data_IF_674991087773
#
_entry.id   IF_674991087773
#
_cell.length_a   1.000
_cell.length_b   1.000
_cell.length_c   1.000
_cell.angle_alpha   90.00
_cell.angle_beta   90.00
_cell.angle_gamma   90.00
#
_symmetry.space_group_name_H-M   'P 1'
#
loop_
_entity.id
_entity.type
_entity.pdbx_description
1 polymer ?
#
# COMPACT_ATOMS: atom_id res chain seq x y z
N UNK A 1 -13.92 19.66 0.33
CA UNK A 1 -13.60 18.28 1.11
C UNK A 1 -13.32 16.95 0.23
N UNK A 2 -13.12 16.58 -0.03
CA UNK A 2 -13.02 15.25 -0.90
C UNK A 2 -11.05 14.75 -1.19
N UNK A 3 -10.84 14.41 -0.05
CA UNK A 3 -8.97 13.44 -0.38
C UNK A 3 -9.23 12.92 -1.69
N UNK A 4 -8.38 13.35 -2.83
CA UNK A 4 -8.60 12.79 -4.07
C UNK A 4 -6.91 12.00 -3.79
N UNK A 5 -7.47 10.65 -3.58
CA UNK A 5 -6.09 9.90 -3.47
C UNK A 5 -5.97 9.41 -4.86
N UNK A 6 -4.84 9.80 -5.30
CA UNK A 6 -4.33 9.57 -6.86
C UNK A 6 -4.41 8.11 -7.27
N UNK A 7 -5.69 7.61 -7.95
CA UNK A 7 -5.65 6.04 -8.56
C UNK A 7 -7.29 6.13 -8.49
N UNK A 8 -8.03 6.12 -7.26
CA UNK A 8 -8.96 6.29 -7.34
C UNK A 8 -10.27 6.71 -7.38
N UNK A 9 -11.67 6.43 -7.80
CA UNK A 9 -12.10 7.61 -8.02
C UNK A 9 -13.00 7.98 -6.92
N UNK A 10 -13.26 9.35 -6.98
CA UNK A 10 -13.49 9.65 -5.37
C UNK A 10 -15.13 9.33 -4.90
N UNK A 11 -14.44 8.83 -3.71
CA UNK A 11 -15.54 7.49 -2.78
C UNK A 11 -14.91 6.08 -3.07
N UNK A 12 -14.47 6.06 -4.21
CA UNK A 12 -13.96 4.29 -4.55
C UNK A 12 -12.65 3.77 -3.41
N UNK A 13 -13.16 3.08 -2.51
CA UNK A 13 -11.90 2.50 -1.46
C UNK A 13 -11.42 1.21 -1.69
N UNK A 14 -10.60 0.94 -2.04
CA UNK A 14 -10.07 -0.50 -2.29
C UNK A 14 -10.96 -1.74 -1.52
N UNK A 15 -11.37 -2.54 -1.64
CA UNK A 15 -11.95 -3.60 -0.56
C UNK A 15 -11.19 -4.66 0.33
N UNK A 16 -11.04 -4.95 1.04
CA UNK A 16 -10.21 -6.79 1.76
C UNK A 16 -10.95 -7.67 0.96
N UNK A 17 -10.22 -8.32 -0.11
CA UNK A 17 -10.57 -9.30 -0.46
C UNK A 17 -10.99 -10.80 0.28
N UNK A 18 -10.19 -10.78 0.98
CA UNK A 18 -10.95 -11.66 2.16
C UNK A 18 -12.16 -11.58 3.06
N UNK A 19 -12.66 -10.08 3.17
CA UNK A 19 -13.88 -9.80 4.15
C UNK A 19 -14.42 -9.05 3.91
N UNK A 20 -14.15 -8.27 2.31
CA UNK A 20 -15.29 -6.84 1.80
C UNK A 20 -14.90 -5.55 2.89
N UNK A 21 -14.25 -5.28 3.61
CA UNK A 21 -13.63 -4.12 4.58
C UNK A 21 -13.56 -3.32 3.62
N UNK A 22 -13.54 -1.70 4.38
CA UNK A 22 -12.56 -0.70 3.33
C UNK A 22 -11.59 -0.59 3.44
N UNK A 23 -10.79 -0.29 2.89
CA UNK A 23 -9.55 -0.22 3.27
C UNK A 23 -9.08 1.21 3.97
N UNK A 24 -8.72 1.41 5.17
CA UNK A 24 -8.09 2.76 5.98
C UNK A 24 -7.44 3.27 4.49
N UNK A 25 -7.37 4.82 5.16
CA UNK A 25 -6.35 5.91 4.79
C UNK A 25 -5.13 5.64 5.11
N UNK A 26 -4.16 4.76 5.95
CA UNK A 26 -3.24 4.06 6.41
C UNK A 26 -3.07 3.45 5.64
N UNK A 27 -3.32 2.40 4.76
CA UNK A 27 -3.90 1.15 4.08
C UNK A 27 -3.24 1.92 2.59
N UNK A 28 -3.98 2.66 1.96
CA UNK A 28 -4.25 3.28 1.41
C UNK A 28 -2.71 4.52 0.86
N UNK A 29 -2.02 4.87 1.91
CA UNK A 29 -1.25 5.78 1.97
C UNK A 29 0.29 4.85 1.84
N UNK A 30 0.27 3.84 2.24
CA UNK A 30 1.32 2.78 2.18
C UNK A 30 1.28 2.14 0.93
N UNK A 31 0.19 1.80 0.32
CA UNK A 31 -0.32 1.94 -1.20
C UNK A 31 0.26 2.78 -1.96
N UNK A 32 0.20 4.52 -2.24
CA UNK A 32 0.22 5.19 -3.05
C UNK A 32 2.10 5.46 -2.61
N UNK A 33 2.88 5.06 -1.35
CA UNK A 33 3.49 5.07 -1.59
C UNK A 33 4.39 4.45 -2.61
N UNK A 34 4.10 3.08 -2.30
CA UNK A 34 4.66 1.99 -3.18
C UNK A 34 4.28 2.52 -5.09
N UNK A 35 3.38 2.87 -4.59
CA UNK A 35 3.07 3.09 -6.26
C UNK A 35 3.86 4.71 -7.22
N UNK A 36 3.58 5.26 -6.09
CA UNK A 36 4.79 6.69 -6.60
C UNK A 36 5.97 6.67 -6.91
N UNK A 37 6.68 5.58 -5.77
CA UNK A 37 7.91 5.01 -5.94
C UNK A 37 8.41 4.25 -7.07
N UNK A 38 7.15 3.22 -7.78
CA UNK A 38 7.55 2.42 -8.70
C UNK A 38 8.80 1.80 -9.46
N UNK A 39 9.19 1.11 -7.82
CA UNK A 39 10.43 0.57 -7.53
C UNK A 39 11.89 1.15 -8.08
N UNK A 40 11.48 2.54 -7.48
CA UNK A 40 12.80 3.21 -7.16
C UNK A 40 13.04 3.49 -5.99
N UNK A 41 14.16 2.97 -4.99
CA UNK A 41 15.03 3.44 -4.16
C UNK A 41 13.68 4.77 -2.86
N UNK A 42 13.38 3.27 -2.30
CA UNK A 42 13.45 3.72 -0.45
C UNK A 42 14.62 4.74 -0.35
N UNK A 43 14.65 5.46 0.57
CA UNK A 43 15.83 5.78 0.79
C UNK A 43 16.43 5.27 1.99
N UNK A 44 17.02 3.80 2.03
CA UNK A 44 17.34 3.28 3.09
C UNK A 44 18.79 3.25 2.53
N UNK A 45 19.50 3.82 3.61
CA UNK A 45 21.02 4.02 3.57
C UNK A 45 22.00 2.64 2.71
N UNK A 46 23.04 3.11 2.27
CA UNK A 46 23.81 2.24 1.27
C UNK A 46 24.17 0.95 1.57
N UNK A 47 23.65 -0.13 1.21
CA UNK A 47 24.24 -1.50 1.06
C UNK A 47 22.50 -2.66 1.37
N UNK A 48 22.65 -2.79 -0.04
CA UNK A 48 21.90 -4.60 -0.65
C UNK A 48 20.57 -4.51 0.76
N UNK A 49 19.07 -3.90 0.11
CA UNK A 49 18.28 -3.50 1.19
C UNK A 49 16.92 -3.98 0.25
N UNK A 50 16.74 -5.65 0.54
CA UNK A 50 15.06 -6.26 0.18
C UNK A 50 14.49 -5.50 0.82
N UNK A 51 13.40 -4.69 0.56
CA UNK A 51 12.62 -3.74 1.15
C UNK A 51 11.55 -5.28 0.75
N UNK A 52 10.26 -5.15 1.95
CA UNK A 52 8.85 -5.71 1.64
C UNK A 52 7.95 -4.65 2.04
N UNK A 53 6.81 -3.98 1.35
CA UNK A 53 5.74 -3.60 1.49
C UNK A 53 4.54 -4.23 1.78
N UNK A 54 4.32 -4.81 2.91
CA UNK A 54 3.11 -5.22 2.89
C UNK A 54 2.27 -4.41 3.58
N UNK A 55 0.84 -4.86 2.98
CA UNK A 55 -0.80 -4.09 3.75
C UNK A 55 -1.14 -5.12 4.08
N UNK A 56 -1.66 -5.25 5.64
CA UNK A 56 -2.66 -6.23 6.52
C UNK A 56 -3.49 -5.12 6.31
N UNK A 57 -4.70 -5.99 6.08
CA UNK A 57 -6.14 -5.55 6.72
C UNK A 57 -6.54 -4.72 7.89
N UNK A 58 -7.00 -3.73 8.13
CA UNK A 58 -6.80 -3.63 9.93
C UNK A 58 -8.16 -4.41 10.17
N UNK A 59 -9.09 -4.56 9.82
CA UNK A 59 -10.60 -5.72 10.16
C UNK A 59 -10.14 -7.10 10.26
N UNK A 60 -9.89 -7.86 9.14
CA UNK A 60 -9.26 -9.38 9.61
C UNK A 60 -7.67 -9.57 9.61
N UNK A 61 -7.15 -8.91 9.90
CA UNK A 61 -5.46 -9.03 10.41
C UNK A 61 -4.90 -9.79 9.55
N UNK A 62 -5.52 -10.16 8.09
CA UNK A 62 -4.55 -11.14 6.98
C UNK A 62 -3.87 -10.30 6.06
N UNK A 63 -2.80 -10.09 5.59
CA UNK A 63 -1.87 -10.08 4.49
C UNK A 63 -2.60 -9.47 3.00
N UNK A 64 -3.29 -8.60 2.33
CA UNK A 64 -3.42 -8.57 1.28
C UNK A 64 -3.11 -7.85 0.17
N UNK A 65 -2.05 -7.40 0.31
CA UNK A 65 -0.69 -7.01 -0.49
C UNK A 65 0.61 -7.04 0.15
N UNK A 66 1.24 -7.33 -0.75
CA UNK A 66 2.92 -8.10 -0.54
C UNK A 66 3.61 -8.01 -2.08
N UNK A 67 4.38 -6.73 -1.66
CA UNK A 67 5.48 -6.32 -2.81
C UNK A 67 7.08 -6.59 -2.30
N UNK A 68 7.68 -7.20 -3.10
CA UNK A 68 9.52 -7.11 -2.75
C UNK A 68 10.26 -6.60 -3.59
N UNK A 69 11.11 -6.13 -3.27
CA UNK A 69 12.31 -5.71 -4.43
C UNK A 69 13.37 -5.90 -4.39
N UNK A 70 13.90 -6.71 -4.81
CA UNK A 70 14.61 -6.76 -5.13
C UNK A 70 16.12 -5.91 -6.00
N UNK A 71 16.71 -5.46 -6.15
CA UNK A 71 17.77 -4.92 -6.54
C UNK A 71 18.10 -5.56 -7.63
#
# INVERSE_FOLDING_TARGET
MANKIDGFAPGARPICVFCNAPWTDDMIRVYDIDAQHGGGSYDFGPGNQQATVDITCANCKRLIYRKEFQE
#
